data_IF_184106116635
#
_entry.id   IF_184106116635
#
_cell.length_a   1.000
_cell.length_b   1.000
_cell.length_c   1.000
_cell.angle_alpha   90.00
_cell.angle_beta   90.00
_cell.angle_gamma   90.00
#
_symmetry.space_group_name_H-M   'P 1'
#
loop_
_entity.id
_entity.type
_entity.pdbx_description
1 polymer ?
#
# COMPACT_ATOMS: atom_id res chain seq x y z
N UNK A 1 -12.28 29.70 5.24
CA UNK A 1 -13.36 29.30 6.35
C UNK A 1 -13.36 27.79 6.90
N UNK A 2 -13.23 28.10 8.16
CA UNK A 2 -12.97 26.43 8.60
C UNK A 2 -14.43 26.05 8.44
N UNK A 3 -13.70 24.55 8.30
CA UNK A 3 -14.89 23.38 8.09
C UNK A 3 -15.41 22.72 9.01
N UNK A 4 -15.28 23.29 10.08
CA UNK A 4 -16.16 22.64 11.65
C UNK A 4 -15.35 23.86 12.53
N UNK A 5 -16.39 24.23 13.25
CA UNK A 5 -16.05 25.09 14.42
C UNK A 5 -16.41 23.96 16.17
N UNK A 6 -15.73 24.45 17.18
CA UNK A 6 -15.58 24.25 18.75
C UNK A 6 -15.94 22.43 18.64
N UNK A 7 -16.86 21.84 18.84
CA UNK A 7 -16.96 20.75 19.41
C UNK A 7 -16.64 20.14 18.23
N UNK A 8 -17.00 20.60 16.84
CA UNK A 8 -16.85 19.76 15.77
C UNK A 8 -15.60 19.20 15.43
N UNK A 9 -14.87 20.31 16.12
CA UNK A 9 -13.25 19.85 15.50
C UNK A 9 -12.97 18.50 16.55
N UNK A 10 -13.13 18.32 17.74
CA UNK A 10 -12.49 17.28 18.79
C UNK A 10 -13.67 16.11 18.32
N UNK A 11 -14.67 16.39 17.69
CA UNK A 11 -15.14 15.02 17.02
C UNK A 11 -14.64 14.58 15.93
N UNK A 12 -14.14 15.86 15.04
CA UNK A 12 -13.53 15.44 13.51
C UNK A 12 -12.28 14.89 14.11
N UNK A 13 -11.67 15.26 14.69
CA UNK A 13 -10.08 15.06 15.29
C UNK A 13 -10.34 13.45 15.45
N UNK A 14 -10.86 12.94 16.62
CA UNK A 14 -11.18 11.69 16.85
C UNK A 14 -11.37 10.95 16.08
N UNK A 15 -12.66 11.70 14.90
CA UNK A 15 -12.74 10.39 14.13
C UNK A 15 -11.68 9.75 13.13
N UNK A 16 -10.79 11.09 12.80
CA UNK A 16 -9.54 10.84 11.92
C UNK A 16 -8.29 9.56 12.66
N UNK A 17 -8.41 9.40 13.93
CA UNK A 17 -7.59 8.90 15.18
C UNK A 17 -8.26 7.37 14.60
N UNK A 18 -9.33 7.09 14.82
CA UNK A 18 -9.58 5.90 14.55
C UNK A 18 -9.59 5.35 13.11
N UNK A 19 -9.97 6.23 12.33
CA UNK A 19 -9.90 5.76 10.59
C UNK A 19 -8.14 5.82 10.58
N UNK A 20 -7.54 6.52 10.95
CA UNK A 20 -6.07 6.24 11.27
C UNK A 20 -5.61 4.78 11.42
N UNK A 21 -6.11 4.42 12.85
CA UNK A 21 -6.17 2.78 13.22
C UNK A 21 -6.54 2.24 12.64
N UNK A 22 -7.60 1.57 12.29
CA UNK A 22 -8.48 0.97 11.08
C UNK A 22 -7.01 1.04 9.63
N UNK A 23 -6.97 1.90 9.26
CA UNK A 23 -5.85 1.94 8.15
C UNK A 23 -4.59 1.57 8.18
N UNK A 24 -3.90 1.62 9.27
CA UNK A 24 -2.54 1.17 9.81
C UNK A 24 -2.80 -0.54 9.71
N UNK A 25 -3.69 -1.30 10.60
CA UNK A 25 -4.30 -2.33 10.80
C UNK A 25 -4.35 -3.27 9.23
N UNK A 26 -4.69 -2.31 8.39
CA UNK A 26 -5.42 -2.63 6.97
C UNK A 26 -3.92 -2.97 5.90
N UNK A 27 -2.94 -1.81 6.49
CA UNK A 27 -1.81 -1.81 6.09
C UNK A 27 -0.89 -3.09 6.42
N UNK A 28 -0.66 -3.52 7.27
CA UNK A 28 -0.22 -4.88 7.85
C UNK A 28 -0.33 -5.76 7.21
N UNK A 29 -1.97 -6.12 6.95
CA UNK A 29 -2.93 -7.44 6.32
C UNK A 29 -2.57 -7.13 5.19
N UNK A 30 -2.09 -6.21 4.05
CA UNK A 30 -1.68 -5.47 2.83
C UNK A 30 -0.50 -5.93 2.84
N UNK A 31 0.72 -5.83 3.38
CA UNK A 31 1.76 -5.98 3.41
C UNK A 31 2.23 -7.25 3.39
N UNK A 32 1.50 -7.87 4.46
CA UNK A 32 1.74 -9.59 4.49
C UNK A 32 1.46 -9.98 2.73
N UNK A 33 0.08 -9.52 2.57
CA UNK A 33 -0.58 -10.18 1.17
C UNK A 33 0.63 -10.06 -0.08
N UNK A 34 1.49 -8.62 0.23
CA UNK A 34 2.05 -8.85 -0.72
C UNK A 34 3.71 -9.12 -0.59
N UNK A 35 4.21 -9.26 0.24
CA UNK A 35 5.33 -10.34 0.73
C UNK A 35 5.21 -12.11 0.49
N UNK A 36 3.95 -12.15 0.62
CA UNK A 36 3.83 -13.76 0.17
C UNK A 36 3.27 -14.02 -1.53
N UNK A 37 2.50 -12.77 -2.34
CA UNK A 37 2.72 -12.70 -3.52
C UNK A 37 3.80 -12.61 -4.31
N UNK A 38 5.06 -11.23 -3.82
CA UNK A 38 5.88 -11.55 -4.01
C UNK A 38 7.22 -12.85 -3.75
N UNK A 39 7.15 -13.63 -2.71
CA UNK A 39 7.57 -14.99 -2.76
C UNK A 39 6.92 -15.84 -3.47
N UNK A 40 5.75 -16.04 -3.99
CA UNK A 40 4.72 -17.23 -4.84
C UNK A 40 5.82 -17.12 -5.92
N UNK A 41 5.78 -15.43 -6.43
CA UNK A 41 6.14 -15.08 -7.80
C UNK A 41 8.04 -15.87 -7.95
N UNK A 42 8.38 -15.05 -7.32
CA UNK A 42 10.14 -15.42 -6.91
C UNK A 42 10.14 -16.95 -7.15
N UNK A 43 9.76 -17.79 -6.40
CA UNK A 43 9.99 -19.16 -6.33
C UNK A 43 9.27 -19.98 -7.41
N UNK A 44 8.66 -19.23 -7.95
CA UNK A 44 8.46 -20.18 -9.11
C UNK A 44 8.83 -19.27 -10.51
N UNK A 45 9.42 -18.78 -10.26
CA UNK A 45 10.26 -17.53 -11.98
C UNK A 45 11.25 -18.38 -11.62
N UNK A 46 12.21 -18.72 -10.27
CA UNK A 46 12.97 -19.41 -10.19
C UNK A 46 13.04 -21.22 -10.61
N UNK A 47 12.21 -21.35 -10.15
CA UNK A 47 11.92 -22.97 -10.67
C UNK A 47 11.96 -22.74 -12.50
N UNK A 48 11.10 -22.04 -12.91
CA UNK A 48 10.89 -22.17 -14.65
C UNK A 48 12.13 -22.08 -14.62
N UNK A 49 12.88 -20.90 -14.58
CA UNK A 49 14.18 -20.56 -15.47
C UNK A 49 15.13 -21.97 -15.10
N UNK A 50 15.15 -22.77 -14.15
CA UNK A 50 16.20 -23.97 -14.17
C UNK A 50 15.51 -25.18 -15.16
N UNK A 51 13.94 -24.99 -15.52
CA UNK A 51 13.68 -25.64 -16.29
C UNK A 51 13.99 -25.25 -17.57
N UNK A 52 14.21 -24.45 -17.92
CA UNK A 52 14.85 -24.00 -19.22
C UNK A 52 16.17 -24.33 -19.50
N UNK A 53 16.20 -25.55 -19.94
CA UNK A 53 17.72 -26.10 -20.43
C UNK A 53 17.78 -25.81 -21.86
N UNK A 54 19.31 -25.67 -22.14
CA UNK A 54 19.28 -25.21 -24.32
C UNK A 54 18.95 -23.71 -24.54
N UNK A 55 18.46 -23.22 -23.66
CA UNK A 55 18.96 -21.54 -23.87
C UNK A 55 20.37 -20.80 -23.38
N UNK A 56 20.91 -20.51 -24.42
CA UNK A 56 22.86 -20.22 -24.23
C UNK A 56 22.63 -18.76 -23.52
N UNK A 57 21.96 -17.79 -23.53
CA UNK A 57 21.78 -16.84 -22.13
C UNK A 57 20.82 -16.76 -21.24
N UNK A 58 21.51 -16.53 -20.17
CA UNK A 58 20.63 -16.36 -18.58
C UNK A 58 19.74 -15.28 -19.14
N UNK A 59 20.01 -14.04 -19.37
CA UNK A 59 18.91 -13.10 -19.76
C UNK A 59 17.99 -13.72 -20.79
N UNK A 60 18.01 -14.40 -21.70
CA UNK A 60 17.18 -14.85 -22.52
C UNK A 60 16.04 -15.74 -21.78
N UNK A 61 16.78 -16.38 -20.88
CA UNK A 61 16.07 -17.33 -19.93
C UNK A 61 14.83 -16.59 -19.15
N UNK A 62 15.45 -15.43 -18.43
CA UNK A 62 14.87 -14.90 -17.42
C UNK A 62 13.36 -14.02 -18.30
N UNK A 63 13.74 -13.81 -19.34
CA UNK A 63 12.41 -12.96 -19.99
C UNK A 63 11.63 -14.10 -20.56
N UNK A 64 12.32 -14.84 -21.13
CA UNK A 64 11.23 -16.43 -21.92
C UNK A 64 10.51 -16.86 -20.34
N UNK A 65 11.09 -16.97 -19.21
CA UNK A 65 10.17 -17.25 -17.92
C UNK A 65 9.53 -16.29 -17.61
N UNK A 66 9.73 -15.30 -17.79
CA UNK A 66 8.24 -13.99 -17.05
C UNK A 66 7.56 -13.72 -17.75
N UNK A 67 7.57 -14.81 -19.75
CA UNK A 67 6.39 -14.29 -20.35
C UNK A 67 5.82 -15.40 -20.02
N UNK A 68 6.14 -16.88 -19.99
CA UNK A 68 5.24 -17.90 -19.48
C UNK A 68 3.94 -17.28 -18.60
N UNK A 69 2.76 -18.08 -19.17
CA UNK A 69 1.41 -17.98 -18.37
C UNK A 69 1.31 -18.20 -17.02
N UNK A 70 2.18 -18.93 -16.64
CA UNK A 70 1.99 -19.41 -15.20
C UNK A 70 2.77 -17.93 -14.32
N UNK A 71 4.33 -17.52 -15.19
CA UNK A 71 4.77 -17.01 -14.26
C UNK A 71 3.89 -15.08 -14.12
N UNK A 72 3.76 -14.77 -15.65
CA UNK A 72 2.80 -13.31 -15.71
C UNK A 72 1.76 -13.16 -15.10
N UNK A 73 1.00 -14.41 -14.56
CA UNK A 73 -0.28 -14.44 -13.87
C UNK A 73 0.37 -13.84 -12.46
N UNK A 74 0.99 -14.83 -12.14
CA UNK A 74 1.67 -14.80 -10.73
C UNK A 74 2.53 -12.95 -10.54
N UNK A 75 3.08 -12.92 -11.67
CA UNK A 75 3.36 -11.32 -11.61
C UNK A 75 2.62 -10.37 -10.94
N UNK A 76 1.12 -10.46 -12.20
CA UNK A 76 -0.11 -9.63 -11.97
C UNK A 76 -0.46 -9.44 -10.80
N UNK A 77 -0.56 -10.38 -9.93
CA UNK A 77 -1.16 -11.65 -8.61
C UNK A 77 -0.56 -9.96 -7.78
N UNK A 78 0.92 -10.31 -7.79
CA UNK A 78 1.88 -9.36 -7.10
C UNK A 78 1.12 -7.58 -7.28
N UNK A 79 1.89 -7.50 -8.46
CA UNK A 79 1.38 -6.58 -8.86
C UNK A 79 0.27 -5.56 -8.45
N UNK A 80 -1.02 -6.34 -8.45
CA UNK A 80 -2.01 -5.92 -8.02
C UNK A 80 -1.98 -6.00 -6.34
N UNK A 81 -1.60 -6.84 -5.64
CA UNK A 81 -1.19 -6.66 -4.16
C UNK A 81 -0.30 -5.28 -3.50
N UNK A 82 0.37 -5.13 -4.79
CA UNK A 82 1.21 -3.93 -4.69
C UNK A 82 0.90 -2.81 -4.71
N UNK A 83 -0.17 -2.40 -5.71
CA UNK A 83 -1.04 -1.14 -5.85
C UNK A 83 -2.14 -1.52 -4.85
N UNK A 84 -2.19 -2.20 -4.29
CA UNK A 84 -3.42 -2.39 -2.92
C UNK A 84 -2.56 -1.51 -1.89
N UNK A 85 -1.02 -2.32 -1.74
CA UNK A 85 -0.51 -1.68 -0.38
C UNK A 85 -0.07 -0.62 -0.31
N UNK A 86 -0.02 0.14 -1.53
CA UNK A 86 0.67 1.68 -1.95
C UNK A 86 -0.75 2.34 -1.81
N UNK A 87 -2.18 1.77 -2.38
CA UNK A 87 -3.23 2.66 -1.66
C UNK A 87 -3.56 3.15 -0.56
N UNK A 88 -3.19 1.79 0.53
CA UNK A 88 -3.41 2.04 1.81
C UNK A 88 -2.05 2.96 2.45
N UNK A 89 -0.83 3.30 2.02
CA UNK A 89 -0.11 4.25 2.59
C UNK A 89 -0.64 5.54 2.13
N UNK A 90 -0.85 5.56 1.03
CA UNK A 90 -1.92 7.21 0.53
C UNK A 90 -2.79 7.12 1.13
N UNK A 91 -3.72 6.24 1.69
CA UNK A 91 -4.96 6.38 2.92
C UNK A 91 -4.25 7.21 3.96
N UNK A 92 -3.17 6.60 4.88
CA UNK A 92 -2.91 6.91 5.57
C UNK A 92 -2.38 8.01 6.11
N UNK A 93 -1.77 8.39 4.56
CA UNK A 93 -0.73 9.58 4.05
C UNK A 93 -1.70 10.96 4.44
N UNK A 94 -2.93 10.82 3.92
CA UNK A 94 -4.16 11.91 3.61
C UNK A 94 -5.32 11.88 5.27
N UNK A 95 -5.06 10.51 6.10
CA UNK A 95 -5.99 10.62 7.11
C UNK A 95 -4.94 11.77 8.44
N UNK A 96 -2.91 11.63 7.97
CA UNK A 96 -2.14 12.56 8.88
C UNK A 96 -2.37 14.28 8.29
N UNK A 97 -2.64 14.06 6.74
CA UNK A 97 -2.59 15.93 6.54
C UNK A 97 -4.27 15.87 7.21
N UNK A 98 -4.81 15.32 7.42
CA UNK A 98 -6.23 15.49 7.79
C UNK A 98 -6.42 16.24 9.38
N UNK A 99 -5.76 15.64 9.76
CA UNK A 99 -5.04 15.24 11.17
C UNK A 99 -4.67 17.13 11.27
N UNK A 100 -3.24 16.78 10.40
CA UNK A 100 -2.87 18.95 10.47
C UNK A 100 -3.73 19.83 10.35
N UNK A 101 -4.28 19.68 9.56
CA UNK A 101 -5.63 20.51 9.35
C UNK A 101 -6.72 21.42 10.86
N UNK A 102 -6.62 19.88 10.97
CA UNK A 102 -7.53 19.88 12.20
C UNK A 102 -7.16 20.50 13.32
N UNK A 103 -5.70 20.12 13.49
CA UNK A 103 -5.08 20.67 14.71
C UNK A 103 -5.01 22.26 14.68
N UNK A 104 -4.27 22.77 13.29
CA UNK A 104 -4.12 23.94 13.17
C UNK A 104 -5.33 25.00 12.93
N UNK A 105 -6.60 24.04 12.65
CA UNK A 105 -7.87 24.84 13.34
C UNK A 105 -8.27 25.00 14.20
N UNK A 106 -7.86 24.37 15.22
CA UNK A 106 -7.59 23.91 16.81
C UNK A 106 -7.07 25.36 17.63
N UNK A 107 -5.67 25.49 17.15
CA UNK A 107 -4.91 26.40 17.27
C UNK A 107 -5.54 27.24 17.00
N UNK A 108 -5.74 27.92 15.84
CA UNK A 108 -6.53 29.50 15.51
C UNK A 108 -7.15 29.74 16.58
N UNK A 109 -8.48 28.93 16.48
CA UNK A 109 -9.63 29.29 17.44
C UNK A 109 -9.17 29.61 18.60
N UNK A 110 -8.13 28.58 19.60
CA UNK A 110 -7.87 29.30 20.46
C UNK A 110 -7.02 30.60 20.85
N UNK A 111 -6.24 30.88 19.59
CA UNK A 111 -5.59 32.46 19.83
C UNK A 111 -6.75 33.56 19.05
N UNK A 112 -7.84 33.32 19.24
CA UNK A 112 -9.14 33.92 18.72
C UNK A 112 -9.56 34.36 19.61
N UNK A 113 -9.56 33.74 20.54
CA UNK A 113 -10.61 33.66 22.36
C UNK A 113 -9.69 34.53 23.18
#
# INVERSE_FOLDING_TARGET
>A
MSRYAGTDLEIGKQYWLDELDKRIERLEIKGIDLANTEKDYRVALAKKILKLNDVRSGTVKVEIAKGTEDIAFKRLQRDIEKVKYDTVQQSIYQSKLELGIIKEDILNERLQR
#
